data_IF_028679702169
#
_entry.id   IF_028679702169
#
_cell.length_a   1.000
_cell.length_b   1.000
_cell.length_c   1.000
_cell.angle_alpha   90.00
_cell.angle_beta   90.00
_cell.angle_gamma   90.00
#
_symmetry.space_group_name_H-M   'P 1'
#
loop_
_entity.id
_entity.type
_entity.pdbx_description
1 polymer ?
#
# COMPACT_ATOMS: atom_id res chain seq x y z
N UNK A 1 15.35 34.52 -59.77
CA UNK A 1 14.17 33.84 -59.14
C UNK A 1 14.67 32.67 -58.87
N UNK A 2 14.79 32.93 -56.90
CA UNK A 2 15.29 31.43 -56.44
C UNK A 2 13.87 31.08 -55.83
N UNK A 3 14.27 29.81 -56.26
CA UNK A 3 12.73 29.06 -55.40
C UNK A 3 13.49 28.46 -54.00
N UNK A 4 12.17 28.74 -52.62
CA UNK A 4 12.55 28.09 -51.51
C UNK A 4 12.36 26.42 -51.22
N UNK A 5 13.23 25.99 -50.56
CA UNK A 5 13.64 24.48 -50.54
C UNK A 5 12.70 24.81 -48.82
N UNK A 6 11.52 24.14 -48.94
CA UNK A 6 10.71 23.78 -47.89
C UNK A 6 11.05 22.35 -47.21
N UNK A 7 11.95 22.59 -45.88
CA UNK A 7 12.20 21.24 -45.24
C UNK A 7 11.05 21.26 -44.41
N UNK A 8 10.48 20.19 -45.02
CA UNK A 8 9.54 19.34 -44.34
C UNK A 8 10.36 17.89 -42.72
N UNK A 9 10.45 18.59 -41.73
CA UNK A 9 10.36 17.77 -40.49
C UNK A 9 9.40 16.67 -40.50
N UNK A 10 9.69 15.50 -40.98
CA UNK A 10 8.61 14.65 -40.37
C UNK A 10 9.11 14.21 -38.92
N UNK A 11 7.88 14.78 -37.65
CA UNK A 11 7.77 14.18 -36.46
C UNK A 11 7.02 12.88 -36.56
N UNK A 12 7.83 11.84 -36.48
CA UNK A 12 7.34 10.91 -36.20
C UNK A 12 6.96 10.58 -34.62
N UNK A 13 5.64 9.70 -34.37
CA UNK A 13 5.25 9.78 -33.25
C UNK A 13 6.04 8.77 -32.10
N UNK A 14 6.52 8.68 -31.08
CA UNK A 14 6.67 8.28 -30.10
C UNK A 14 5.76 7.19 -29.56
N UNK A 15 5.99 6.18 -30.54
CA UNK A 15 4.95 5.27 -29.78
C UNK A 15 5.55 4.74 -28.22
N UNK A 16 4.11 5.42 -27.11
CA UNK A 16 4.24 4.91 -25.90
C UNK A 16 4.25 3.85 -26.22
N UNK A 17 4.83 2.51 -24.91
CA UNK A 17 4.43 1.67 -24.92
C UNK A 17 3.40 1.25 -24.19
N UNK A 18 2.29 1.43 -24.52
CA UNK A 18 1.29 1.03 -23.29
C UNK A 18 1.44 -0.22 -22.79
N UNK A 19 2.22 -0.01 -21.41
CA UNK A 19 2.15 -1.19 -20.30
C UNK A 19 0.88 -2.31 -20.67
N UNK A 20 0.93 -3.55 -20.82
CA UNK A 20 -0.18 -4.73 -21.03
C UNK A 20 -0.85 -4.79 -19.62
N UNK A 21 -2.04 -4.47 -20.28
CA UNK A 21 -2.90 -4.36 -18.76
C UNK A 21 -2.74 -6.25 -18.47
N UNK A 22 -3.06 -6.11 -16.77
CA UNK A 22 -2.77 -7.28 -15.97
C UNK A 22 -3.74 -8.26 -17.29
N UNK A 23 -3.19 -9.14 -17.38
CA UNK A 23 -3.41 -10.66 -17.65
C UNK A 23 -4.17 -11.19 -17.01
N UNK A 24 -5.05 -11.95 -17.28
CA UNK A 24 -6.08 -12.93 -16.29
C UNK A 24 -5.43 -14.36 -17.08
N UNK A 25 -4.43 -15.28 -16.26
CA UNK A 25 -3.99 -16.41 -16.40
C UNK A 25 -4.73 -17.08 -16.24
N UNK A 26 -5.25 -17.57 -17.39
CA UNK A 26 -6.34 -18.72 -17.14
C UNK A 26 -6.13 -20.03 -17.04
N UNK A 27 -5.01 -20.24 -16.31
CA UNK A 27 -4.36 -21.65 -16.19
C UNK A 27 -4.07 -22.43 -14.92
N UNK A 28 -5.29 -22.28 -13.81
CA UNK A 28 -5.09 -22.59 -12.96
C UNK A 28 -4.08 -22.60 -11.66
N UNK A 29 -3.17 -21.39 -12.17
CA UNK A 29 -2.42 -20.32 -11.10
C UNK A 29 -2.52 -19.37 -10.55
N UNK A 30 -2.11 -19.17 -9.06
CA UNK A 30 -3.11 -18.01 -8.66
C UNK A 30 -2.03 -17.18 -9.00
N UNK A 31 -2.57 -16.12 -9.51
CA UNK A 31 -1.41 -14.54 -10.27
C UNK A 31 -0.69 -14.28 -8.85
N UNK A 32 0.69 -14.44 -9.17
CA UNK A 32 1.39 -14.06 -8.49
C UNK A 32 2.88 -13.20 -9.45
N UNK A 33 3.23 -12.00 -8.82
CA UNK A 33 4.42 -11.11 -8.83
C UNK A 33 5.42 -11.06 -8.00
N UNK A 34 6.60 -11.67 -8.03
CA UNK A 34 7.38 -11.34 -7.32
C UNK A 34 8.31 -9.91 -7.54
N UNK A 35 8.96 -8.96 -6.71
CA UNK A 35 9.71 -8.13 -7.05
C UNK A 35 10.70 -8.53 -7.14
N UNK A 36 11.19 -7.81 -8.56
CA UNK A 36 13.31 -8.34 -8.54
C UNK A 36 13.99 -7.89 -7.65
N UNK A 37 14.31 -8.59 -7.27
CA UNK A 37 16.09 -8.46 -6.37
C UNK A 37 15.46 -8.95 -4.50
N UNK A 38 16.49 -8.42 -4.31
CA UNK A 38 16.30 -8.50 -2.66
C UNK A 38 16.69 -7.38 -2.11
N UNK A 39 16.10 -6.92 -0.74
CA UNK A 39 15.85 -5.65 0.03
C UNK A 39 16.25 -5.89 1.87
N UNK A 40 17.01 -4.98 2.08
CA UNK A 40 17.97 -4.61 3.42
C UNK A 40 16.76 -5.24 4.65
N UNK A 41 15.75 -4.45 4.37
CA UNK A 41 14.20 -4.97 4.93
C UNK A 41 13.28 -4.96 4.69
N UNK A 42 12.59 -5.72 5.40
CA UNK A 42 11.04 -6.65 4.75
C UNK A 42 9.87 -5.41 4.33
N UNK A 43 9.00 -5.90 3.36
CA UNK A 43 8.02 -5.42 2.75
C UNK A 43 7.23 -4.88 3.86
N UNK A 44 6.85 -4.12 3.44
CA UNK A 44 5.64 -2.73 4.68
C UNK A 44 4.30 -2.27 3.76
N UNK A 45 4.33 -2.46 2.95
CA UNK A 45 3.02 -2.38 2.00
C UNK A 45 3.55 -2.31 0.20
N UNK A 46 2.78 -2.37 -0.20
CA UNK A 46 2.09 -2.66 -1.87
C UNK A 46 0.80 -1.86 -2.24
N UNK A 47 1.20 -1.02 -3.71
CA UNK A 47 0.13 -0.41 -3.50
C UNK A 47 0.21 -0.89 -5.49
N UNK A 48 -0.95 -0.04 -6.41
CA UNK A 48 -0.71 -0.19 -7.84
C UNK A 48 -1.17 0.94 -8.37
N UNK A 49 -1.39 1.18 -9.75
CA UNK A 49 -1.83 2.19 -10.91
C UNK A 49 -2.61 1.52 -11.29
N UNK A 50 -1.71 0.03 -11.43
CA UNK A 50 -2.59 -1.13 -12.62
C UNK A 50 -1.92 -1.05 -13.81
N UNK A 51 -0.84 -0.38 -13.56
CA UNK A 51 0.37 -0.24 -14.94
C UNK A 51 1.51 -0.44 -14.44
N UNK A 52 1.98 0.02 -13.01
CA UNK A 52 2.82 -0.10 -12.09
C UNK A 52 2.84 -0.91 -11.08
N UNK A 53 3.47 -1.78 -10.18
CA UNK A 53 3.22 -1.84 -8.70
C UNK A 53 4.28 -1.11 -8.07
N UNK A 54 4.05 -0.55 -6.87
CA UNK A 54 4.77 0.16 -5.74
C UNK A 54 5.26 -0.15 -4.75
N UNK A 55 5.99 -0.48 -4.04
CA UNK A 55 6.82 -1.55 -3.11
C UNK A 55 7.73 -0.56 -2.21
N UNK A 56 6.96 -0.66 -0.58
CA UNK A 56 7.64 -0.07 0.09
C UNK A 56 8.28 -1.12 1.20
N UNK A 57 9.91 -1.06 0.83
CA UNK A 57 10.25 -2.05 1.83
C UNK A 57 11.52 -1.26 2.96
N UNK A 58 10.77 -0.67 4.20
CA UNK A 58 11.15 -0.24 5.46
C UNK A 58 11.81 1.10 4.54
N UNK A 59 13.18 0.57 4.40
CA UNK A 59 14.35 1.65 4.01
C UNK A 59 14.47 2.12 2.41
N UNK A 60 13.27 0.94 1.68
CA UNK A 60 13.36 1.70 0.12
C UNK A 60 12.20 1.34 -0.89
N UNK A 61 11.94 2.70 -1.84
CA UNK A 61 10.68 1.93 -2.31
C UNK A 61 11.45 2.01 -3.52
N UNK A 62 10.42 1.37 -4.28
CA UNK A 62 10.58 0.39 -5.58
C UNK A 62 9.48 0.51 -5.96
N UNK A 63 9.41 1.04 -7.97
CA UNK A 63 8.65 0.76 -8.95
C UNK A 63 8.93 -0.46 -9.59
N UNK A 64 8.20 -1.32 -10.49
CA UNK A 64 7.90 -2.57 -11.07
C UNK A 64 7.15 -2.02 -12.21
N UNK A 65 7.25 -2.64 -13.26
CA UNK A 65 6.55 -3.24 -13.84
C UNK A 65 5.09 -4.38 -13.36
N UNK A 66 4.43 -4.68 -14.22
CA UNK A 66 3.13 -5.79 -13.43
C UNK A 66 3.88 -7.11 -13.75
N UNK A 67 5.24 -7.39 -14.34
CA UNK A 67 5.66 -8.43 -14.20
C UNK A 67 6.59 -8.73 -12.90
N UNK A 68 6.69 -7.21 -12.48
CA UNK A 68 7.53 -7.51 -11.20
C UNK A 68 9.15 -7.31 -11.59
N UNK A 69 9.64 -6.29 -12.95
CA UNK A 69 10.95 -5.82 -13.21
C UNK A 69 11.19 -4.67 -12.68
N UNK A 70 12.08 -4.18 -11.62
CA UNK A 70 11.93 -2.96 -11.42
C UNK A 70 12.51 -2.18 -12.51
N UNK A 71 11.86 -1.27 -12.42
CA UNK A 71 11.80 0.37 -13.31
C UNK A 71 12.79 1.15 -12.61
N UNK A 72 12.16 1.66 -11.20
CA UNK A 72 12.97 2.48 -10.33
C UNK A 72 12.78 1.83 -9.04
N UNK A 73 13.84 2.22 -8.26
CA UNK A 73 13.93 2.44 -6.83
C UNK A 73 15.12 3.30 -6.04
N UNK A 74 14.70 3.87 -4.77
CA UNK A 74 15.25 4.67 -4.02
C UNK A 74 15.49 4.40 -2.53
N UNK A 75 16.54 4.55 -2.22
CA UNK A 75 16.67 5.08 -0.63
C UNK A 75 15.70 5.61 -0.18
N UNK A 76 15.08 5.73 1.13
CA UNK A 76 14.21 6.44 1.80
C UNK A 76 14.87 6.60 3.60
N UNK A 77 14.09 7.45 4.01
CA UNK A 77 14.38 6.99 5.68
C UNK A 77 13.77 5.76 5.78
N UNK A 78 13.94 5.43 7.42
CA UNK A 78 13.95 4.37 8.47
C UNK A 78 12.12 4.95 9.13
N UNK A 79 11.45 4.69 9.26
CA UNK A 79 10.78 3.49 8.66
C UNK A 79 9.73 3.91 7.67
N UNK A 80 9.47 3.46 6.56
CA UNK A 80 8.51 4.13 5.75
C UNK A 80 7.74 2.53 6.06
N UNK A 81 6.68 2.93 6.00
CA UNK A 81 5.36 1.88 6.05
C UNK A 81 4.54 1.67 5.13
N UNK A 82 3.12 1.24 5.07
CA UNK A 82 2.39 1.21 3.89
C UNK A 82 2.24 2.38 2.67
N UNK A 83 1.57 1.80 2.05
CA UNK A 83 1.52 3.49 0.99
C UNK A 83 0.16 3.34 -0.02
N UNK A 84 -0.40 4.31 -0.64
CA UNK A 84 -1.72 4.36 -1.13
C UNK A 84 -0.85 5.46 -2.51
N UNK A 85 -1.74 5.35 -3.42
CA UNK A 85 -1.76 5.84 -4.77
C UNK A 85 -2.47 7.07 -4.97
N UNK A 86 -2.61 7.83 -5.62
CA UNK A 86 -4.05 8.89 -5.68
C UNK A 86 -3.03 10.03 -6.47
N UNK A 87 -3.79 10.58 -7.44
CA UNK A 87 -3.84 11.27 -8.49
C UNK A 87 -2.08 11.28 -8.85
N UNK A 88 -1.50 10.40 -9.06
CA UNK A 88 -0.06 10.36 -9.90
C UNK A 88 0.67 10.37 -8.65
N UNK A 89 0.43 10.65 -7.56
CA UNK A 89 1.19 10.71 -6.30
C UNK A 89 1.05 9.26 -5.56
N UNK A 90 2.47 8.76 -4.96
CA UNK A 90 2.42 8.12 -3.84
C UNK A 90 2.41 8.52 -2.28
N UNK A 91 1.67 8.00 -1.77
CA UNK A 91 1.39 8.35 -0.30
C UNK A 91 1.80 7.50 0.44
N UNK A 92 3.33 7.51 1.78
CA UNK A 92 3.56 6.72 2.37
C UNK A 92 3.39 7.13 3.82
N UNK A 93 3.40 6.14 4.86
CA UNK A 93 3.11 6.21 6.06
C UNK A 93 4.48 6.59 6.57
N UNK A 94 5.04 7.09 7.44
CA UNK A 94 6.48 7.03 7.76
C UNK A 94 6.21 7.56 9.62
N UNK A 95 7.19 6.36 10.56
CA UNK A 95 7.01 6.68 11.40
C UNK A 95 8.49 6.66 11.94
N UNK A 96 9.34 7.75 12.15
CA UNK A 96 10.93 8.22 13.02
C UNK A 96 10.87 7.92 14.51
N UNK A 97 9.84 8.04 14.88
CA UNK A 97 10.22 7.75 16.29
C UNK A 97 9.98 5.93 17.01
N UNK A 98 9.69 6.09 18.35
CA UNK A 98 9.43 4.89 18.36
C UNK A 98 7.69 4.21 18.52
N UNK A 99 8.01 3.00 17.67
CA UNK A 99 6.80 2.95 17.27
C UNK A 99 6.06 1.71 18.08
N UNK A 100 4.92 1.90 18.49
CA UNK A 100 3.76 1.49 19.39
C UNK A 100 4.54 1.69 20.99
N UNK A 101 5.00 2.97 20.78
CA UNK A 101 5.29 3.22 22.84
C UNK A 101 4.42 4.13 23.33
N UNK A 102 3.60 3.38 24.29
CA UNK A 102 2.25 3.52 25.19
C UNK A 102 2.58 5.17 25.71
N UNK A 103 3.45 5.65 25.60
CA UNK A 103 3.65 7.40 25.93
C UNK A 103 3.68 7.81 25.00
N UNK A 104 3.61 7.60 23.68
CA UNK A 104 3.36 8.51 22.29
C UNK A 104 4.64 9.09 22.07
N UNK A 105 5.74 8.64 21.72
CA UNK A 105 7.17 8.86 21.76
C UNK A 105 7.39 8.55 20.19
N UNK A 106 6.23 8.75 19.52
CA UNK A 106 5.73 8.30 17.92
C UNK A 106 6.68 9.77 16.92
N UNK A 107 6.93 9.61 16.13
CA UNK A 107 7.37 10.63 14.99
C UNK A 107 6.27 10.44 13.75
N UNK A 108 5.57 10.77 13.89
CA UNK A 108 4.70 10.31 12.57
C UNK A 108 4.61 11.29 11.33
N UNK A 109 4.48 10.84 10.20
CA UNK A 109 4.27 11.51 8.75
C UNK A 109 4.15 11.11 7.82
N UNK A 110 3.51 11.58 6.98
CA UNK A 110 2.89 11.50 5.49
C UNK A 110 4.13 11.82 4.60
N UNK A 111 4.76 10.85 3.64
CA UNK A 111 5.59 11.44 2.75
C UNK A 111 5.02 11.20 1.65
N UNK A 112 4.75 12.41 0.97
CA UNK A 112 4.85 12.13 -0.64
C UNK A 112 5.94 11.91 -1.99
N UNK A 113 5.22 11.37 -3.02
CA UNK A 113 6.37 10.89 -3.81
C UNK A 113 5.52 11.05 -4.80
N UNK A 114 6.37 11.64 -6.13
CA UNK A 114 5.52 11.97 -7.63
C UNK A 114 5.81 9.96 -7.93
N UNK A 115 4.79 9.22 -8.70
CA UNK A 115 4.65 8.26 -9.04
C UNK A 115 5.37 7.49 -10.16
N UNK A 116 5.62 8.28 -10.78
CA UNK A 116 6.84 8.27 -11.93
C UNK A 116 8.51 8.49 -11.58
N UNK A 117 8.65 9.48 -11.12
CA UNK A 117 9.98 9.25 -10.79
C UNK A 117 10.76 8.83 -9.35
N UNK A 118 9.27 8.70 -8.68
CA UNK A 118 9.88 8.74 -7.21
C UNK A 118 10.46 9.08 -6.13
N UNK A 119 10.57 10.85 -6.76
CA UNK A 119 10.87 11.83 -6.37
C UNK A 119 10.04 12.36 -4.95
N UNK A 120 10.79 12.90 -4.06
CA UNK A 120 9.69 12.63 -3.15
C UNK A 120 9.80 14.68 -3.00
N UNK A 121 7.90 14.86 -3.24
CA UNK A 121 7.60 16.31 -3.44
C UNK A 121 6.69 17.11 -2.26
N UNK A 122 6.86 16.27 -1.03
CA UNK A 122 6.23 16.71 0.37
C UNK A 122 6.34 15.66 1.43
N UNK A 123 6.28 16.18 2.64
CA UNK A 123 6.01 15.60 3.52
C UNK A 123 5.41 16.33 4.43
N UNK A 124 4.18 15.21 5.57
CA UNK A 124 3.08 16.12 6.17
C UNK A 124 3.47 15.55 7.74
N UNK A 125 3.15 16.60 8.38
CA UNK A 125 2.97 15.68 10.04
C UNK A 125 1.97 15.00 10.64
N UNK A 126 1.82 13.68 11.37
CA UNK A 126 0.62 13.50 11.31
C UNK A 126 0.73 13.09 12.85
N UNK A 127 1.20 14.14 13.80
CA UNK A 127 1.39 13.70 15.01
C UNK A 127 0.14 12.85 16.25
N UNK A 128 -0.48 13.48 15.53
CA UNK A 128 -2.06 12.83 16.25
C UNK A 128 -2.54 11.03 15.99
N UNK A 129 -1.42 10.69 15.21
CA UNK A 129 -1.13 9.62 15.09
C UNK A 129 -0.37 8.68 16.26
N UNK A 130 -0.61 9.13 17.04
CA UNK A 130 0.19 8.83 18.18
C UNK A 130 1.17 7.83 18.96
N UNK A 131 0.73 6.55 18.23
CA UNK A 131 1.85 5.00 18.26
C UNK A 131 2.14 4.98 17.35
N UNK A 132 2.12 6.00 16.36
CA UNK A 132 3.16 5.52 14.63
C UNK A 132 2.13 5.14 14.00
N UNK A 133 2.86 6.47 12.41
CA UNK A 133 1.76 6.20 11.68
C UNK A 133 2.89 4.72 10.87
N UNK A 134 1.86 3.59 10.51
CA UNK A 134 2.10 2.52 10.09
C UNK A 134 1.75 2.09 8.34
N UNK A 135 0.20 2.87 8.20
CA UNK A 135 -0.25 2.48 6.86
C UNK A 135 -1.22 3.62 6.95
N UNK A 136 -1.50 3.99 5.59
CA UNK A 136 -2.52 4.81 4.84
C UNK A 136 -3.34 4.31 3.82
N UNK A 137 -4.59 5.00 3.73
CA UNK A 137 -5.96 4.61 2.82
C UNK A 137 -6.07 5.64 2.34
N UNK A 138 -6.31 5.89 0.98
CA UNK A 138 -8.01 7.32 0.23
C UNK A 138 -8.68 6.60 0.23
N UNK A 139 -9.90 7.84 0.10
CA UNK A 139 -11.19 7.75 -0.26
C UNK A 139 -11.70 9.25 -0.59
N UNK A 140 -12.26 9.20 -1.48
CA UNK A 140 -13.10 10.74 -1.83
C UNK A 140 -11.80 12.01 -1.49
N UNK A 141 -10.69 11.54 -2.32
CA UNK A 141 -9.28 12.74 -1.99
C UNK A 141 -8.98 13.26 -0.74
N UNK A 142 -9.63 12.08 0.45
CA UNK A 142 -9.32 12.53 1.77
C UNK A 142 -8.23 11.52 2.40
N UNK A 143 -7.48 11.50 2.65
CA UNK A 143 -6.67 10.62 3.28
C UNK A 143 -6.71 9.70 4.91
N UNK A 144 -6.67 8.60 5.52
CA UNK A 144 -6.67 8.33 6.39
C UNK A 144 -5.36 7.05 7.02
N UNK A 145 -4.94 7.51 7.96
CA UNK A 145 -3.68 7.17 8.70
C UNK A 145 -3.84 6.07 9.20
N UNK A 146 -3.53 5.02 9.43
CA UNK A 146 -3.59 4.09 10.65
C UNK A 146 -2.14 3.74 11.10
N UNK A 147 -2.09 2.82 12.21
CA UNK A 147 -0.78 2.48 13.04
C UNK A 147 -0.74 1.92 14.00
N UNK A 148 -0.21 2.30 14.72
CA UNK A 148 0.40 1.58 16.17
C UNK A 148 -0.81 1.03 17.42
N UNK A 149 -0.52 0.24 18.01
CA UNK A 149 -1.40 -0.19 19.32
C UNK A 149 -0.59 -0.92 20.10
N UNK A 150 -0.13 0.29 21.26
CA UNK A 150 0.48 -1.04 22.48
C UNK A 150 -0.60 -2.02 22.97
N UNK A 151 -0.21 -2.89 23.79
CA UNK A 151 -0.20 -3.45 24.34
C UNK A 151 -2.15 -3.22 25.74
N UNK A 152 -2.76 -3.96 25.50
CA UNK A 152 -3.81 -3.46 26.78
C UNK A 152 -4.95 -2.47 26.04
N UNK A 153 -4.73 -2.17 24.69
CA UNK A 153 -5.92 -1.45 23.87
C UNK A 153 -6.65 -2.38 23.14
N UNK A 154 -8.10 -1.98 23.24
CA UNK A 154 -8.72 -3.21 22.80
C UNK A 154 -9.67 -2.47 21.42
N UNK A 155 -9.12 -1.87 20.55
CA UNK A 155 -9.37 -0.97 19.95
C UNK A 155 -8.50 -0.61 18.97
N UNK A 156 -8.92 -0.50 17.82
CA UNK A 156 -7.47 0.54 16.69
C UNK A 156 -8.38 2.30 16.26
N UNK A 157 -7.30 2.56 15.59
CA UNK A 157 -8.01 4.00 15.24
C UNK A 157 -7.44 4.41 14.44
N UNK A 158 -8.30 5.22 13.40
CA UNK A 158 -8.08 5.59 12.28
C UNK A 158 -8.06 7.29 12.13
N UNK A 159 -6.97 8.18 11.57
CA UNK A 159 -6.97 9.55 11.30
C UNK A 159 -6.94 9.83 9.94
N UNK A 160 -8.35 10.70 10.19
CA UNK A 160 -8.93 11.34 8.86
C UNK A 160 -8.18 12.83 8.64
N UNK A 161 -7.69 12.87 7.56
CA UNK A 161 -7.33 14.14 7.44
C UNK A 161 -7.66 14.58 5.83
N UNK A 162 -7.41 16.00 5.15
CA UNK A 162 -8.20 16.55 3.88
C UNK A 162 -7.04 16.28 3.44
N UNK A 163 -6.90 17.07 2.26
CA UNK A 163 -5.88 16.87 0.82
C UNK A 163 -5.02 17.61 0.69
N UNK A 164 -5.26 18.49 2.21
CA UNK A 164 -3.93 19.54 2.77
C UNK A 164 -3.04 19.03 3.83
N UNK A 165 -3.20 17.58 4.33
CA UNK A 165 -3.31 16.95 4.98
C UNK A 165 -3.60 17.39 6.38
N UNK A 166 -4.61 18.47 6.55
CA UNK A 166 -5.05 19.07 7.59
C UNK A 166 -5.99 18.10 8.70
N UNK A 167 -5.56 17.59 10.00
CA UNK A 167 -6.33 16.73 10.71
C UNK A 167 -8.01 17.36 10.98
N UNK A 168 -8.74 16.28 10.24
CA UNK A 168 -10.47 16.09 10.33
C UNK A 168 -10.76 15.79 11.66
N UNK A 169 -10.46 14.21 12.08
CA UNK A 169 -11.21 13.31 13.11
C UNK A 169 -10.36 12.24 13.27
N UNK A 170 -10.68 11.42 14.61
CA UNK A 170 -9.88 10.08 14.84
C UNK A 170 -11.14 9.79 14.91
N UNK A 171 -10.89 8.04 14.46
CA UNK A 171 -12.21 7.76 14.38
C UNK A 171 -11.89 6.39 14.80
N UNK A 172 -12.61 5.44 15.40
CA UNK A 172 -12.68 4.38 16.48
C UNK A 172 -13.25 2.86 16.09
N UNK A 173 -12.22 2.11 15.40
CA UNK A 173 -12.71 0.90 15.25
C UNK A 173 -12.65 -0.34 16.47
N UNK A 174 -13.77 -0.90 17.29
CA UNK A 174 -13.98 -2.08 18.29
C UNK A 174 -13.82 -3.14 17.75
N UNK A 175 -12.41 -3.23 17.01
CA UNK A 175 -12.09 -4.59 16.56
C UNK A 175 -11.40 -5.60 17.54
N UNK A 176 -11.18 -4.95 18.91
CA UNK A 176 -10.52 -6.15 19.84
C UNK A 176 -9.26 -5.49 19.87
N UNK A 177 -7.96 -6.21 20.13
CA UNK A 177 -6.64 -5.79 20.42
C UNK A 177 -6.18 -6.57 18.90
N UNK A 178 -5.27 -6.11 18.14
CA UNK A 178 -4.28 -6.78 17.48
C UNK A 178 -2.88 -6.56 17.91
N UNK A 179 -1.86 -7.19 17.26
CA UNK A 179 -0.55 -7.18 17.80
C UNK A 179 -0.35 -5.78 16.68
N UNK A 180 0.41 -5.00 17.65
CA UNK A 180 1.13 -3.91 17.29
C UNK A 180 0.17 -2.61 16.22
N UNK A 181 -1.17 -2.84 16.30
CA UNK A 181 -2.36 -2.12 15.45
C UNK A 181 -2.36 -2.77 14.32
N UNK A 182 -2.84 -1.78 13.20
CA UNK A 182 -2.86 -2.00 11.79
C UNK A 182 -2.15 -1.36 11.01
N UNK A 183 -1.36 -2.03 9.77
CA UNK A 183 -0.32 -1.79 8.99
C UNK A 183 -0.76 -1.49 7.87
N UNK A 184 -1.85 -2.10 7.31
CA UNK A 184 -1.94 -1.40 6.02
C UNK A 184 -3.52 -1.09 6.34
N UNK A 185 -3.75 -0.31 4.65
CA UNK A 185 -5.15 0.44 4.68
C UNK A 185 -5.46 0.40 2.99
N UNK A 186 -6.66 0.43 2.61
CA UNK A 186 -7.47 0.61 1.95
C UNK A 186 -8.88 0.35 1.67
N UNK A 187 -9.62 1.67 0.88
CA UNK A 187 -10.67 1.60 0.69
C UNK A 187 -11.37 1.05 -0.44
N UNK A 188 -11.94 -0.17 -0.54
CA UNK A 188 -12.60 -1.22 -1.94
C UNK A 188 -13.81 -1.30 -1.50
N UNK A 189 -14.82 -1.39 -2.74
CA UNK A 189 -15.97 -2.06 -2.71
C UNK A 189 -16.60 -1.56 -1.39
N UNK A 190 -16.89 -0.28 -1.33
CA UNK A 190 -17.60 0.44 -0.22
C UNK A 190 -17.33 0.03 1.19
N UNK A 191 -15.57 -0.61 1.48
CA UNK A 191 -15.56 -0.97 2.43
C UNK A 191 -13.95 -0.64 2.89
N UNK A 192 -13.63 -0.39 3.84
CA UNK A 192 -12.19 -0.49 4.64
C UNK A 192 -11.73 -2.03 4.58
N UNK A 193 -10.15 -2.07 4.27
CA UNK A 193 -9.77 -3.42 4.51
C UNK A 193 -8.19 -2.89 5.48
N UNK A 194 -8.14 -3.84 6.43
CA UNK A 194 -6.88 -3.32 7.73
C UNK A 194 -5.89 -4.66 7.74
N UNK A 195 -5.23 -4.50 7.32
CA UNK A 195 -4.26 -5.71 7.35
C UNK A 195 -3.27 -5.55 9.08
N UNK A 196 -3.18 -6.95 9.65
CA UNK A 196 -2.54 -6.13 10.87
C UNK A 196 -2.19 -7.89 11.21
N UNK A 197 -0.60 -7.72 12.18
CA UNK A 197 -0.15 -8.52 12.53
C UNK A 197 -0.39 -9.41 13.74
N UNK A 198 0.07 -10.63 13.75
CA UNK A 198 -0.75 -11.61 14.63
C UNK A 198 0.15 -12.92 14.71
N UNK A 199 -0.59 -14.17 15.32
CA UNK A 199 -0.56 -15.09 14.94
C UNK A 199 -1.96 -15.79 15.59
N UNK A 200 -2.76 -16.09 14.84
CA UNK A 200 -2.69 -16.21 13.61
C UNK A 200 -2.75 -14.29 12.46
N UNK A 201 -2.32 -14.12 11.79
CA UNK A 201 -2.48 -12.52 11.18
C UNK A 201 -3.78 -12.33 10.93
N UNK A 202 -4.15 -11.26 11.22
CA UNK A 202 -5.82 -10.22 11.45
C UNK A 202 -6.47 -9.46 9.86
N UNK A 203 -7.23 -9.60 9.62
CA UNK A 203 -7.86 -8.82 8.27
C UNK A 203 -8.92 -8.57 8.87
N UNK A 204 -9.23 -7.14 9.05
CA UNK A 204 -10.40 -6.46 9.50
C UNK A 204 -11.01 -5.99 8.42
N UNK A 205 -12.71 -5.72 8.35
CA UNK A 205 -13.27 -5.32 7.34
C UNK A 205 -14.46 -3.98 8.06
N UNK A 206 -13.95 -3.25 7.86
CA UNK A 206 -15.36 -2.46 8.50
C UNK A 206 -16.06 -1.85 6.97
N UNK A 207 -17.35 -1.17 7.20
CA UNK A 207 -17.99 -0.38 6.23
C UNK A 207 -17.24 0.85 6.13
N UNK A 208 -17.86 2.09 5.42
CA UNK A 208 -17.20 3.65 5.27
C UNK A 208 -17.19 4.44 6.43
N UNK A 209 -18.26 3.72 7.15
CA UNK A 209 -18.03 4.53 8.90
C UNK A 209 -17.42 3.71 9.98
N UNK A 210 -16.64 3.08 9.35
CA UNK A 210 -15.75 1.70 10.53
C UNK A 210 -16.02 1.46 11.21
N UNK A 211 -17.70 0.83 11.04
CA UNK A 211 -18.37 0.14 11.77
C UNK A 211 -17.93 -1.48 11.15
N UNK A 212 -17.65 -2.25 12.46
CA UNK A 212 -17.08 -3.83 12.16
C UNK A 212 -18.39 -4.66 10.98
N UNK A 213 -17.45 -4.94 10.26
CA UNK A 213 -18.08 -5.79 9.58
C UNK A 213 -17.75 -7.17 9.06
N UNK A 214 -16.24 -7.74 9.53
CA UNK A 214 -15.72 -8.73 9.52
C UNK A 214 -13.88 -8.51 10.09
N UNK A 215 -14.15 -10.11 10.84
CA UNK A 215 -12.67 -10.10 11.05
C UNK A 215 -12.09 -11.65 10.78
N UNK A 216 -11.29 -11.97 10.00
CA UNK A 216 -10.77 -13.05 9.21
C UNK A 216 -9.15 -13.20 9.74
N UNK A 217 -9.02 -14.63 9.39
CA UNK A 217 -7.52 -15.24 10.20
C UNK A 217 -7.03 -15.13 8.53
N UNK A 218 -6.61 -13.96 7.81
CA UNK A 218 -6.18 -14.46 6.85
C UNK A 218 -5.05 -12.88 6.61
N UNK A 219 -3.85 -12.81 5.88
CA UNK A 219 -3.08 -12.23 5.86
C UNK A 219 -2.76 -11.25 4.83
N UNK A 220 -2.86 -9.81 5.03
CA UNK A 220 -2.70 -8.92 4.50
C UNK A 220 -1.43 -7.67 4.89
N UNK A 221 -1.08 -7.84 5.97
CA UNK A 221 -0.14 -7.07 6.90
C UNK A 221 1.15 -6.51 6.35
N UNK A 222 1.19 -6.75 4.77
CA UNK A 222 2.09 -6.29 4.16
C UNK A 222 1.86 -5.96 2.74
N UNK A 223 0.52 -5.27 2.72
CA UNK A 223 0.10 -4.29 1.89
C UNK A 223 -1.22 -5.07 1.31
N UNK A 224 -2.34 -4.19 0.94
CA UNK A 224 -3.49 -4.45 0.67
C UNK A 224 -3.97 -3.35 -0.28
N UNK A 225 -4.42 -3.52 -1.69
CA UNK A 225 -4.78 -2.24 -2.37
C UNK A 225 -5.82 -2.33 -3.19
N UNK A 226 -7.13 -1.84 -3.27
CA UNK A 226 -8.01 -2.19 -3.88
C UNK A 226 -7.95 -1.98 -5.58
N UNK A 227 -8.29 -2.48 -6.36
CA UNK A 227 -7.94 -2.61 -7.77
C UNK A 227 -9.41 -2.70 -8.31
N UNK A 228 -9.47 -2.08 -10.15
CA UNK A 228 -10.55 -2.24 -10.73
C UNK A 228 -11.48 -3.92 -11.13
N UNK A 229 -12.40 -3.90 -11.17
CA UNK A 229 -12.84 -4.52 -11.37
C UNK A 229 -13.46 -5.95 -10.79
N UNK A 230 -13.54 -5.21 -9.09
CA UNK A 230 -13.88 -6.26 -8.00
C UNK A 230 -12.55 -7.16 -7.32
N UNK A 231 -11.18 -6.74 -7.57
CA UNK A 231 -10.10 -7.16 -7.38
C UNK A 231 -9.73 -6.24 -6.27
N UNK A 232 -8.56 -6.98 -5.19
CA UNK A 232 -7.54 -6.14 -4.66
C UNK A 232 -5.96 -6.97 -4.94
N UNK A 233 -5.24 -6.68 -4.96
CA UNK A 233 -3.79 -6.68 -4.71
C UNK A 233 -3.56 -6.81 -3.27
N UNK A 234 -3.10 -7.76 -2.96
CA UNK A 234 -2.35 -8.33 -0.99
C UNK A 234 -0.91 -8.90 -1.64
N UNK A 235 -0.05 -7.62 -0.61
CA UNK A 235 1.30 -7.76 -0.45
C UNK A 235 1.66 -9.04 0.15
N UNK A 236 2.63 -10.02 0.31
CA UNK A 236 3.19 -10.78 0.75
C UNK A 236 4.71 -10.53 0.96
N UNK A 237 5.16 -11.32 2.13
CA UNK A 237 7.17 -11.09 1.79
C UNK A 237 7.67 -12.23 2.70
N UNK A 238 9.02 -12.56 2.88
CA UNK A 238 9.99 -13.00 3.56
C UNK A 238 11.03 -12.31 3.66
N UNK A 239 11.54 -12.74 4.75
CA UNK A 239 13.60 -12.36 4.93
C UNK A 239 14.28 -13.50 5.14
N UNK A 240 14.83 -13.85 4.64
CA UNK A 240 16.04 -15.05 4.54
C UNK A 240 17.30 -14.27 5.06
N UNK A 241 17.66 -15.33 6.75
CA UNK A 241 18.83 -14.53 6.85
C UNK A 241 19.89 -14.59 5.77
N UNK A 242 20.79 -13.59 6.09
CA UNK A 242 22.36 -13.52 4.72
C UNK A 242 21.92 -13.23 3.34
N UNK A 243 20.55 -13.38 2.67
CA UNK A 243 19.99 -13.03 1.75
C UNK A 243 18.74 -11.41 1.50
N UNK A 244 18.67 -11.49 2.44
CA UNK A 244 17.67 -10.21 2.85
C UNK A 244 16.24 -10.42 2.65
N UNK A 245 15.29 -9.21 2.14
CA UNK A 245 13.91 -9.28 1.89
C UNK A 245 13.39 -9.74 0.64
N UNK A 246 12.31 -9.98 0.48
CA UNK A 246 11.71 -10.12 -1.23
C UNK A 246 10.31 -9.87 -0.21
N UNK A 247 9.69 -9.32 -1.76
CA UNK A 247 8.21 -8.40 -1.68
C UNK A 247 7.38 -10.14 -3.14
N UNK A 248 6.09 -10.30 -2.50
CA UNK A 248 5.29 -10.86 -3.60
C UNK A 248 3.73 -10.36 -3.53
N UNK A 249 3.63 -9.55 -4.70
CA UNK A 249 2.09 -9.44 -5.21
C UNK A 249 0.94 -10.32 -5.76
N UNK A 250 -0.35 -10.54 -5.49
CA UNK A 250 -1.11 -11.50 -5.49
C UNK A 250 -2.92 -10.88 -5.83
N UNK A 251 -3.10 -11.16 -6.51
CA UNK A 251 -4.68 -10.66 -7.04
C UNK A 251 -5.72 -11.67 -6.16
N UNK A 252 -6.58 -11.04 -5.47
CA UNK A 252 -7.39 -11.84 -4.64
C UNK A 252 -8.69 -10.70 -4.74
N UNK A 253 -9.96 -11.79 -4.77
CA UNK A 253 -11.09 -11.35 -4.23
C UNK A 253 -12.20 -10.97 -3.24
N UNK A 254 -12.90 -10.47 -2.89
CA UNK A 254 -13.42 -10.33 -1.71
C UNK A 254 -14.22 -11.30 -1.66
N UNK A 255 -14.39 -12.06 -0.34
CA UNK A 255 -14.92 -13.29 0.48
C UNK A 255 -15.72 -12.88 1.74
N UNK A 256 -17.06 -13.28 1.79
CA UNK A 256 -17.79 -12.81 2.99
C UNK A 256 -17.52 -14.07 3.90
N UNK A 257 -16.62 -15.26 3.53
CA UNK A 257 -16.53 -16.45 4.55
C UNK A 257 -15.00 -16.08 5.30
N UNK A 258 -14.06 -15.79 4.03
CA UNK A 258 -12.67 -16.23 4.33
C UNK A 258 -12.28 -14.28 4.70
N UNK A 259 -13.05 -13.72 4.25
CA UNK A 259 -12.45 -11.83 4.06
C UNK A 259 -11.84 -11.94 2.59
N UNK A 260 -10.84 -12.24 2.12
CA UNK A 260 -10.98 -12.55 0.29
C UNK A 260 -10.40 -14.11 0.30
N UNK A 261 -10.03 -14.29 -1.13
CA UNK A 261 -9.64 -15.41 -1.90
C UNK A 261 -8.57 -15.07 -2.89
N UNK A 262 -7.69 -15.67 -2.96
CA UNK A 262 -6.54 -15.67 -3.89
C UNK A 262 -7.37 -16.18 -5.14
N UNK A 263 -7.36 -15.23 -6.28
CA UNK A 263 -7.28 -15.68 -7.99
C UNK A 263 -7.21 -17.42 -7.91
N UNK A 264 -7.67 -18.53 -8.45
CA UNK A 264 -7.05 -19.31 -8.75
C UNK A 264 -6.98 -20.49 -7.38
N UNK A 265 -6.97 -20.22 -6.22
CA UNK A 265 -6.54 -21.02 -5.01
C UNK A 265 -8.05 -22.09 -6.00
N UNK A 266 -7.61 -23.45 -5.78
CA UNK A 266 -8.31 -24.30 -5.75
C UNK A 266 -9.15 -24.41 -4.85
N UNK A 267 -10.30 -24.34 -4.38
CA UNK A 267 -11.44 -24.77 -3.56
C UNK A 267 -10.95 -26.07 -3.27
N UNK A 268 -10.64 -26.36 -2.23
CA UNK A 268 -10.53 -27.85 -1.55
C UNK A 268 -11.98 -27.85 -0.99
#
# INVERSE_FOLDING_TARGET
>A
MRTPITCLLAVLPLAANAAKPWQTVNDGETFKVDCEGTYQHHLQGVCTDETSIYWSFTTTLVKTDTTGKVLKKIPVANHHGDLCIHDGKLFVAVNLGKFNDPKGNADSWVYVYDADSLQQLARHETQEVFHGAGGIGVRDGRFFVVGGLPGGVEENYVYEYDDEFKFLKKHVIKSGHTLLGIQTATFAHDRWWFGCYGNPRILLVTDADFEMTGRYEIDCSLGIEGMTGGRLLVGSGRCEKDEGCNGTAMIAFPDPKTGFRFQNAAVQ
#
